data_IF_322111196147
#
_entry.id   IF_322111196147
#
_cell.length_a   1.000
_cell.length_b   1.000
_cell.length_c   1.000
_cell.angle_alpha   90.00
_cell.angle_beta   90.00
_cell.angle_gamma   90.00
#
_symmetry.space_group_name_H-M   'P 1'
#
loop_
_entity.id
_entity.type
_entity.pdbx_description
1 polymer ?
#
# COMPACT_ATOMS: atom_id res chain seq x y z
N UNK A 1 -36.75 -1.22 44.73
CA UNK A 1 -36.61 -2.42 43.95
C UNK A 1 -36.53 -2.05 42.26
N UNK A 2 -35.54 -1.43 41.97
CA UNK A 2 -34.80 -1.20 40.62
C UNK A 2 -33.08 -1.11 40.88
N UNK A 3 -32.58 -2.50 40.47
CA UNK A 3 -31.26 -2.84 40.21
C UNK A 3 -30.91 -3.79 39.16
N UNK A 4 -31.88 -4.86 39.04
CA UNK A 4 -31.80 -6.09 38.45
C UNK A 4 -31.56 -5.97 36.66
N UNK A 5 -32.53 -4.94 36.36
CA UNK A 5 -32.69 -4.70 34.85
C UNK A 5 -31.07 -3.64 34.29
N UNK A 6 -30.57 -2.95 35.19
CA UNK A 6 -29.28 -2.32 34.71
C UNK A 6 -28.12 -3.38 34.66
N UNK A 7 -28.08 -4.45 35.81
CA UNK A 7 -27.00 -5.54 35.49
C UNK A 7 -27.16 -6.60 34.20
N UNK A 8 -28.29 -6.64 33.57
CA UNK A 8 -28.66 -7.38 32.53
C UNK A 8 -28.03 -6.65 31.67
N UNK A 9 -28.26 -5.03 31.11
CA UNK A 9 -28.14 -4.30 30.03
C UNK A 9 -26.50 -4.09 30.22
N UNK A 10 -25.89 -3.70 30.96
CA UNK A 10 -24.13 -3.85 31.01
C UNK A 10 -23.86 -5.14 30.77
N UNK A 11 -24.42 -6.16 31.46
CA UNK A 11 -23.25 -7.47 30.65
C UNK A 11 -23.84 -7.74 29.60
N UNK A 12 -24.88 -8.00 29.05
CA UNK A 12 -25.20 -7.89 27.41
C UNK A 12 -24.12 -6.85 26.71
N UNK A 13 -24.25 -5.78 26.94
CA UNK A 13 -23.58 -4.68 26.06
C UNK A 13 -22.21 -4.74 26.76
N UNK A 14 -21.63 -4.98 27.33
CA UNK A 14 -19.58 -5.67 27.71
C UNK A 14 -19.72 -6.85 26.56
N UNK A 15 -20.32 -7.70 26.93
CA UNK A 15 -20.33 -9.27 26.33
C UNK A 15 -19.96 -9.02 24.17
N UNK A 16 -21.53 -7.89 23.59
CA UNK A 16 -21.10 -7.46 22.43
C UNK A 16 -19.67 -6.78 22.01
N UNK A 17 -19.62 -5.58 23.26
CA UNK A 17 -18.34 -4.91 22.75
C UNK A 17 -17.58 -5.34 22.93
N UNK A 18 -16.80 -6.65 23.16
CA UNK A 18 -15.90 -7.42 23.68
C UNK A 18 -15.62 -8.47 22.49
N UNK A 19 -16.88 -8.96 21.94
CA UNK A 19 -17.09 -9.65 20.72
C UNK A 19 -16.47 -9.29 19.61
N UNK A 20 -16.78 -7.88 18.97
CA UNK A 20 -16.75 -7.35 18.05
C UNK A 20 -15.57 -6.72 18.06
N UNK A 21 -14.89 -6.39 19.27
CA UNK A 21 -13.69 -6.09 19.28
C UNK A 21 -12.25 -7.50 18.90
N UNK A 22 -12.75 -8.49 19.61
CA UNK A 22 -12.00 -9.85 19.37
C UNK A 22 -12.60 -10.03 17.44
N UNK A 23 -13.60 -9.96 16.71
CA UNK A 23 -13.35 -9.98 15.84
C UNK A 23 -13.21 -8.98 15.02
N UNK A 24 -12.92 -8.33 15.20
CA UNK A 24 -12.46 -7.05 14.30
C UNK A 24 -10.64 -7.43 14.45
N UNK A 25 -9.77 -7.74 15.52
CA UNK A 25 -8.57 -8.02 15.19
C UNK A 25 -8.37 -9.13 15.03
N UNK A 26 -9.27 -10.66 15.07
CA UNK A 26 -8.67 -11.90 13.97
C UNK A 26 -9.16 -11.26 12.40
N UNK A 27 -9.86 -9.89 12.47
CA UNK A 27 -9.98 -9.88 10.60
C UNK A 27 -8.43 -9.36 10.33
N UNK A 28 -8.09 -8.31 11.26
CA UNK A 28 -6.86 -7.66 11.07
C UNK A 28 -5.73 -8.57 10.64
N UNK A 29 -5.28 -9.82 11.66
CA UNK A 29 -4.48 -10.49 11.59
C UNK A 29 -4.58 -11.41 10.52
N UNK A 30 -5.55 -11.90 9.77
CA UNK A 30 -5.93 -12.99 8.62
C UNK A 30 -5.77 -12.01 7.38
N UNK A 31 -6.61 -11.08 7.31
CA UNK A 31 -6.03 -10.00 6.26
C UNK A 31 -6.30 -8.28 6.54
N UNK A 32 -4.90 -7.81 6.98
CA UNK A 32 -4.63 -6.75 7.06
C UNK A 32 -5.35 -5.79 5.97
N UNK A 33 -5.39 -5.87 4.84
CA UNK A 33 -5.83 -5.07 3.42
C UNK A 33 -6.97 -4.89 3.67
N UNK A 34 -7.88 -6.10 3.59
CA UNK A 34 -9.35 -6.22 3.44
C UNK A 34 -9.88 -6.12 4.86
N UNK A 35 -9.19 -6.23 5.70
CA UNK A 35 -9.83 -5.19 6.87
C UNK A 35 -10.19 -3.84 7.28
N UNK A 36 -8.83 -3.42 6.95
CA UNK A 36 -9.13 -1.99 6.23
C UNK A 36 -9.92 -1.12 5.18
N UNK A 37 -10.23 -2.00 4.48
CA UNK A 37 -11.50 -1.40 3.70
C UNK A 37 -12.70 -2.24 4.09
N UNK A 38 -13.09 -2.88 5.22
CA UNK A 38 -14.15 -3.11 5.51
C UNK A 38 -15.06 -2.11 6.76
N UNK A 39 -15.75 -1.63 6.29
CA UNK A 39 -16.90 -0.61 6.99
C UNK A 39 -17.12 -0.94 8.98
N UNK A 40 -16.70 -2.52 8.98
CA UNK A 40 -17.31 -3.07 10.28
C UNK A 40 -16.18 -2.74 10.94
N UNK A 41 -14.68 -2.51 10.45
CA UNK A 41 -13.41 -2.05 10.96
C UNK A 41 -12.75 -0.78 10.95
N UNK A 42 -13.38 0.02 10.31
CA UNK A 42 -13.17 1.37 9.75
C UNK A 42 -13.70 2.24 11.37
N UNK A 43 -13.16 2.95 11.74
CA UNK A 43 -13.53 3.83 12.53
C UNK A 43 -14.64 5.52 12.15
N UNK A 44 -14.00 5.46 10.43
CA UNK A 44 -14.91 6.75 10.47
C UNK A 44 -15.49 6.04 9.08
N UNK A 45 -16.48 5.71 9.03
CA UNK A 45 -17.36 5.18 7.65
C UNK A 45 -17.44 6.51 6.75
N UNK A 46 -18.21 7.70 7.14
CA UNK A 46 -18.26 8.75 6.13
C UNK A 46 -17.10 9.28 5.34
N UNK A 47 -15.67 9.10 6.00
CA UNK A 47 -14.36 9.30 5.26
C UNK A 47 -14.32 8.77 4.32
N UNK A 48 -14.22 7.00 5.12
CA UNK A 48 -13.89 6.05 4.04
C UNK A 48 -14.46 6.00 2.87
N UNK A 49 -15.72 6.21 2.73
CA UNK A 49 -16.80 6.29 1.49
C UNK A 49 -16.31 7.36 0.46
N UNK A 50 -15.85 8.43 1.36
CA UNK A 50 -15.81 9.91 0.46
C UNK A 50 -14.01 9.31 0.04
N UNK A 51 -13.35 9.05 0.73
CA UNK A 51 -12.02 8.07 -0.11
C UNK A 51 -12.44 7.35 -1.25
N UNK A 52 -12.74 6.43 -1.18
CA UNK A 52 -13.75 5.05 -1.92
C UNK A 52 -14.09 6.11 -3.15
N UNK A 53 -15.24 7.07 -3.04
CA UNK A 53 -15.40 8.01 -4.13
C UNK A 53 -14.40 8.48 -5.16
N UNK A 54 -13.28 9.26 -4.24
CA UNK A 54 -12.05 9.63 -4.87
C UNK A 54 -11.58 8.83 -5.49
N UNK A 55 -10.76 7.32 -4.64
CA UNK A 55 -10.45 6.73 -5.27
C UNK A 55 -10.96 6.09 -6.88
N UNK A 56 -12.59 6.44 -7.20
CA UNK A 56 -13.12 6.24 -8.66
C UNK A 56 -13.27 7.13 -9.58
N UNK A 57 -12.95 8.46 -8.98
CA UNK A 57 -12.65 9.65 -9.40
C UNK A 57 -11.13 9.57 -9.83
N UNK A 58 -9.77 9.13 -9.43
CA UNK A 58 -8.77 9.69 -9.97
C UNK A 58 -8.57 8.02 -10.67
N UNK A 59 -9.31 7.07 -10.71
CA UNK A 59 -9.07 5.81 -11.87
C UNK A 59 -9.95 6.56 -13.28
N UNK A 60 -10.78 6.96 -13.16
CA UNK A 60 -11.23 7.68 -14.27
C UNK A 60 -9.79 9.01 -15.30
N UNK A 61 -8.96 9.03 -14.57
CA UNK A 61 -8.02 10.16 -14.90
C UNK A 61 -6.58 9.38 -15.72
N UNK A 62 -6.58 9.81 -16.72
CA UNK A 62 -5.65 9.03 -17.30
C UNK A 62 -4.12 9.32 -16.75
N UNK A 63 -3.32 8.91 -16.66
CA UNK A 63 -1.91 8.82 -16.24
C UNK A 63 -0.99 9.48 -17.26
N UNK A 64 -0.16 10.00 -16.67
CA UNK A 64 0.80 11.03 -17.50
C UNK A 64 1.77 9.77 -17.78
N UNK A 65 2.74 10.08 -18.98
CA UNK A 65 3.58 8.74 -19.44
C UNK A 65 4.96 9.19 -18.54
N UNK A 66 5.57 8.06 -17.73
CA UNK A 66 6.66 7.87 -17.19
C UNK A 66 7.83 8.72 -17.57
N UNK A 67 8.57 9.23 -16.92
CA UNK A 67 9.50 10.27 -16.87
C UNK A 67 10.99 9.17 -16.74
N UNK A 68 11.62 9.49 -18.29
CA UNK A 68 12.68 8.48 -18.57
C UNK A 68 13.83 8.03 -17.49
N UNK A 69 13.95 8.76 -16.35
CA UNK A 69 14.69 8.57 -15.54
C UNK A 69 14.24 7.93 -13.67
N UNK A 70 13.26 7.25 -14.08
CA UNK A 70 12.18 6.95 -13.30
C UNK A 70 12.31 5.54 -12.93
N UNK A 71 12.69 5.41 -11.99
CA UNK A 71 12.84 3.69 -11.24
C UNK A 71 14.36 2.57 -11.81
N UNK A 72 14.90 2.50 -11.78
CA UNK A 72 16.13 1.32 -11.75
C UNK A 72 15.74 -0.30 -11.52
N UNK A 73 15.38 -1.13 -12.35
CA UNK A 73 15.02 -2.83 -12.49
C UNK A 73 16.45 -3.23 -13.01
N UNK A 74 16.98 -3.84 -11.41
CA UNK A 74 17.78 -4.88 -11.53
C UNK A 74 17.44 -6.14 -12.00
N UNK A 75 18.35 -6.01 -13.21
CA UNK A 75 18.14 -7.30 -14.60
C UNK A 75 18.69 -8.34 -14.58
N UNK A 76 17.66 -9.52 -14.08
CA UNK A 76 18.68 -11.24 -14.24
C UNK A 76 19.73 -11.20 -15.12
N UNK A 77 19.25 -11.07 -16.49
CA UNK A 77 20.02 -11.49 -17.65
C UNK A 77 21.04 -10.37 -17.92
N UNK A 78 22.15 -10.44 -18.28
CA UNK A 78 22.70 -8.98 -19.00
C UNK A 78 23.77 -9.89 -20.39
N UNK A 79 24.17 -8.83 -21.18
CA UNK A 79 24.67 -9.61 -21.82
C UNK A 79 26.04 -10.11 -21.96
N UNK A 80 27.18 -9.94 -20.73
CA UNK A 80 27.86 -10.66 -19.82
C UNK A 80 27.50 -11.94 -19.89
N UNK A 81 26.49 -12.21 -19.53
CA UNK A 81 26.51 -13.60 -19.01
C UNK A 81 26.41 -14.89 -19.98
N UNK A 82 26.74 -14.30 -21.16
CA UNK A 82 26.88 -15.18 -22.25
C UNK A 82 28.47 -15.76 -22.39
N UNK A 83 28.88 -16.60 -22.81
CA UNK A 83 30.50 -16.73 -23.19
C UNK A 83 30.65 -16.33 -24.55
N UNK A 84 32.11 -16.01 -24.86
CA UNK A 84 32.31 -15.22 -26.05
C UNK A 84 32.58 -16.44 -27.32
N UNK A 85 32.80 -17.48 -26.60
CA UNK A 85 32.77 -19.02 -27.72
C UNK A 85 30.93 -19.37 -28.15
N UNK A 86 30.07 -19.49 -27.10
CA UNK A 86 29.08 -19.38 -27.73
C UNK A 86 27.92 -18.42 -28.49
N UNK A 87 28.68 -16.90 -28.24
CA UNK A 87 28.64 -16.05 -29.20
C UNK A 87 28.72 -16.59 -30.54
N UNK A 88 29.70 -17.19 -30.82
CA UNK A 88 30.29 -17.46 -32.55
C UNK A 88 29.30 -18.61 -32.88
N UNK A 89 28.24 -18.88 -32.28
CA UNK A 89 27.56 -19.66 -32.88
C UNK A 89 26.37 -18.78 -33.19
N UNK A 90 25.56 -18.71 -34.65
CA UNK A 90 24.33 -17.80 -35.13
C UNK A 90 23.27 -18.07 -34.16
N UNK A 91 23.12 -19.01 -34.23
CA UNK A 91 21.91 -19.88 -32.99
C UNK A 91 21.46 -19.36 -32.01
N UNK A 92 22.79 -19.34 -30.98
CA UNK A 92 22.57 -18.78 -29.20
C UNK A 92 22.51 -16.98 -29.53
N UNK A 93 23.41 -16.42 -30.82
CA UNK A 93 23.39 -14.90 -30.79
C UNK A 93 22.15 -14.59 -31.37
N UNK A 94 21.02 -15.19 -31.85
CA UNK A 94 20.04 -15.22 -32.18
C UNK A 94 18.53 -15.01 -30.60
N UNK A 95 18.97 -16.20 -29.85
CA UNK A 95 18.42 -16.66 -28.68
C UNK A 95 18.40 -15.34 -27.47
N UNK A 96 20.19 -15.06 -27.88
CA UNK A 96 20.46 -14.00 -26.62
C UNK A 96 19.36 -13.00 -26.96
N UNK A 97 19.83 -12.40 -28.21
CA UNK A 97 19.26 -11.10 -28.65
C UNK A 97 17.39 -11.47 -28.30
N UNK A 98 16.90 -12.54 -28.62
CA UNK A 98 15.65 -12.45 -28.38
C UNK A 98 15.28 -12.55 -27.17
N UNK A 99 15.82 -12.97 -26.00
CA UNK A 99 15.42 -13.23 -24.65
C UNK A 99 16.02 -11.90 -23.72
N UNK A 100 17.09 -10.57 -24.25
CA UNK A 100 17.41 -9.43 -23.88
C UNK A 100 16.23 -8.72 -24.03
N UNK A 101 15.39 -8.73 -25.20
CA UNK A 101 14.31 -7.89 -26.12
C UNK A 101 13.45 -7.89 -25.04
N UNK A 102 13.31 -9.45 -24.80
CA UNK A 102 11.43 -9.89 -23.89
C UNK A 102 11.85 -9.28 -22.54
N UNK A 103 13.35 -9.68 -21.88
CA UNK A 103 13.32 -8.79 -20.84
C UNK A 103 13.22 -7.60 -20.67
N UNK A 104 13.67 -6.32 -22.04
CA UNK A 104 13.49 -5.24 -21.25
C UNK A 104 11.99 -4.87 -21.91
N UNK A 105 11.30 -5.86 -22.54
CA UNK A 105 9.74 -5.17 -23.15
C UNK A 105 8.86 -5.57 -21.63
N UNK A 106 9.03 -6.37 -20.67
CA UNK A 106 8.93 -6.84 -19.53
C UNK A 106 9.18 -5.80 -19.00
N UNK A 107 10.60 -5.25 -18.45
CA UNK A 107 11.10 -4.69 -17.61
C UNK A 107 10.00 -3.07 -17.21
N UNK A 108 10.29 -2.42 -18.99
CA UNK A 108 9.80 -1.05 -18.90
C UNK A 108 7.98 -1.58 -18.75
N UNK A 109 7.00 -2.32 -19.30
CA UNK A 109 5.43 -2.70 -18.50
C UNK A 109 5.87 -2.43 -16.95
N UNK A 110 6.62 -2.97 -16.37
CA UNK A 110 6.72 -3.26 -14.63
C UNK A 110 7.15 -1.76 -14.56
N UNK A 111 7.71 -1.17 -14.62
CA UNK A 111 7.66 0.26 -14.68
C UNK A 111 7.05 1.17 -14.95
N UNK A 112 6.25 0.73 -15.99
CA UNK A 112 5.16 1.60 -16.26
C UNK A 112 4.11 1.16 -14.99
N UNK A 113 3.51 0.57 -14.96
CA UNK A 113 2.75 -0.52 -14.01
C UNK A 113 2.99 0.39 -12.39
N UNK A 114 4.31 0.52 -11.95
CA UNK A 114 4.80 0.85 -11.26
C UNK A 114 4.63 2.59 -11.08
N UNK A 115 5.28 3.20 -12.08
CA UNK A 115 4.67 4.50 -12.10
C UNK A 115 3.41 5.20 -11.69
N UNK A 116 2.67 4.38 -12.57
CA UNK A 116 1.03 4.47 -12.99
C UNK A 116 0.46 4.27 -11.32
N UNK A 117 0.57 3.38 -10.48
CA UNK A 117 0.40 3.17 -9.12
C UNK A 117 0.75 3.88 -8.40
N UNK A 118 1.91 4.36 -8.12
CA UNK A 118 2.38 5.78 -7.50
C UNK A 118 1.64 6.97 -7.70
N UNK A 119 1.95 7.17 -9.18
CA UNK A 119 1.13 8.37 -9.73
C UNK A 119 -0.63 8.49 -9.24
N UNK A 120 -1.08 7.60 -9.03
CA UNK A 120 -2.52 7.39 -9.15
C UNK A 120 -2.56 7.72 -7.17
N UNK A 121 -1.79 7.20 -6.91
CA UNK A 121 -1.66 7.28 -5.19
C UNK A 121 -1.23 8.47 -4.73
N UNK A 122 -0.45 9.04 -5.31
CA UNK A 122 -0.41 11.04 -5.27
C UNK A 122 -1.18 11.38 -5.05
N UNK A 123 -1.83 11.04 -6.32
CA UNK A 123 -2.94 12.16 -6.95
C UNK A 123 -4.06 11.83 -6.00
N UNK A 124 -4.36 10.73 -5.09
CA UNK A 124 -5.05 10.41 -4.51
C UNK A 124 -5.15 11.25 -3.05
N UNK A 125 -3.91 11.07 -2.63
CA UNK A 125 -3.39 11.89 -1.26
C UNK A 125 -3.54 13.56 -1.30
N UNK A 126 -3.12 14.09 -2.76
CA UNK A 126 -3.17 15.32 -3.24
C UNK A 126 -4.74 15.85 -2.91
N UNK A 127 -5.75 15.28 -3.70
CA UNK A 127 -6.65 15.02 -3.64
C UNK A 127 -7.55 15.12 -2.15
N UNK A 128 -7.16 14.66 -1.24
CA UNK A 128 -7.52 14.13 -0.15
C UNK A 128 -7.32 15.14 0.71
N UNK A 129 -5.96 15.74 1.07
CA UNK A 129 -5.82 16.88 1.26
C UNK A 129 -6.17 17.99 1.08
N UNK A 130 -6.74 18.09 -0.16
CA UNK A 130 -7.25 19.34 -0.63
C UNK A 130 -8.50 19.53 -0.08
N UNK A 131 -9.54 18.10 -0.26
CA UNK A 131 -10.65 18.02 0.49
C UNK A 131 -10.89 18.03 1.83
N UNK A 132 -10.02 17.45 2.68
CA UNK A 132 -9.47 17.65 4.30
C UNK A 132 -9.75 19.07 4.35
N UNK A 133 -8.69 19.52 4.10
CA UNK A 133 -8.07 21.13 4.72
C UNK A 133 -9.27 21.86 4.66
N UNK A 134 -10.60 22.10 3.82
CA UNK A 134 -11.44 22.82 4.72
C UNK A 134 -12.18 22.13 5.86
N UNK A 135 -12.24 20.86 6.03
CA UNK A 135 -12.85 20.32 7.01
C UNK A 135 -11.70 21.07 8.44
N UNK A 136 -10.37 20.91 8.23
CA UNK A 136 -9.51 20.68 9.52
C UNK A 136 -9.96 22.53 9.76
N UNK A 137 -9.93 23.31 9.30
CA UNK A 137 -9.86 24.69 9.42
C UNK A 137 -11.47 25.15 10.09
N UNK A 138 -12.62 24.03 10.08
CA UNK A 138 -13.62 24.86 10.80
C UNK A 138 -13.91 23.44 12.14
N UNK A 139 -12.52 22.75 12.36
CA UNK A 139 -12.65 22.11 13.42
C UNK A 139 -12.06 22.95 14.42
N UNK A 140 -11.66 24.34 15.17
CA UNK A 140 -11.09 24.90 16.41
C UNK A 140 -12.35 25.13 17.41
N UNK A 141 -13.65 24.17 16.93
CA UNK A 141 -14.47 23.98 18.36
C UNK A 141 -14.74 23.00 18.90
N UNK A 142 -14.27 21.86 18.02
CA UNK A 142 -14.62 20.82 19.23
C UNK A 142 -13.91 19.52 18.67
N UNK A 143 -13.00 18.71 19.65
CA UNK A 143 -12.09 17.59 19.54
C UNK A 143 -12.39 16.43 18.51
N UNK A 144 -11.68 16.33 17.64
CA UNK A 144 -11.69 14.77 17.17
C UNK A 144 -10.59 14.87 16.68
N UNK A 145 -10.08 13.84 17.02
CA UNK A 145 -8.64 13.15 16.81
C UNK A 145 -8.17 13.08 15.83
N UNK A 146 -6.82 13.66 15.21
CA UNK A 146 -6.59 13.69 13.78
C UNK A 146 -6.57 12.48 13.12
N UNK A 147 -7.06 12.38 11.85
CA UNK A 147 -6.73 11.55 11.08
C UNK A 147 -5.69 11.28 10.56
N UNK A 148 -5.22 9.52 10.99
CA UNK A 148 -3.83 9.01 10.81
C UNK A 148 -3.71 8.99 9.59
N UNK A 149 -3.02 10.01 8.91
CA UNK A 149 -2.21 10.02 7.78
C UNK A 149 -1.50 9.02 7.62
N UNK A 150 -1.62 7.56 6.99
CA UNK A 150 -0.94 6.69 6.78
C UNK A 150 0.56 7.13 6.26
N UNK A 151 1.66 6.97 7.54
CA UNK A 151 2.65 7.29 7.68
C UNK A 151 3.32 5.92 6.44
N UNK A 152 3.39 6.62 5.19
CA UNK A 152 4.38 6.06 4.02
C UNK A 152 4.98 5.05 5.04
N UNK A 153 4.84 3.33 5.42
CA UNK A 153 5.95 2.82 5.72
C UNK A 153 7.25 2.63 4.21
N UNK A 154 7.70 3.15 4.46
CA UNK A 154 9.23 3.61 3.62
C UNK A 154 9.72 1.45 4.21
N UNK A 155 9.28 0.59 3.60
CA UNK A 155 9.70 -0.29 3.85
C UNK A 155 11.53 0.05 3.55
N UNK A 156 11.95 1.33 3.85
CA UNK A 156 13.50 0.95 3.46
C UNK A 156 14.33 -0.01 4.49
N UNK A 157 14.99 -0.97 3.79
CA UNK A 157 15.66 -2.11 4.02
C UNK A 157 16.68 -1.84 5.58
N UNK A 158 16.33 -1.83 6.47
CA UNK A 158 16.82 -2.43 8.23
C UNK A 158 17.89 -3.48 7.60
N UNK A 159 18.61 -2.37 7.06
CA UNK A 159 20.35 -3.11 7.34
C UNK A 159 20.61 -3.76 8.38
N UNK A 160 20.91 -5.15 8.65
CA UNK A 160 20.98 -5.50 9.34
C UNK A 160 22.91 -4.89 10.18
N UNK A 161 22.70 -4.24 11.26
CA UNK A 161 23.66 -3.82 11.69
C UNK A 161 24.79 -4.96 12.44
N UNK A 162 24.97 -5.99 11.78
CA UNK A 162 25.90 -6.99 12.30
C UNK A 162 26.83 -6.62 14.33
N UNK A 163 25.92 -7.48 14.67
CA UNK A 163 26.95 -6.89 16.07
C UNK A 163 27.56 -8.05 16.48
N UNK A 164 28.73 -7.16 15.83
CA UNK A 164 30.32 -8.02 16.76
C UNK A 164 30.26 -8.10 18.22
N UNK A 165 30.17 -9.51 18.69
CA UNK A 165 29.98 -9.90 19.86
C UNK A 165 31.47 -10.74 20.27
N UNK A 166 32.56 -10.50 20.99
CA UNK A 166 33.91 -10.87 21.32
C UNK A 166 33.80 -11.56 22.41
N UNK A 167 33.78 -12.82 22.98
CA UNK A 167 34.18 -13.22 24.50
C UNK A 167 33.31 -14.11 25.10
N UNK A 168 33.86 -15.34 25.21
CA UNK A 168 33.41 -16.57 26.06
C UNK A 168 32.47 -17.30 25.69
#
# INVERSE_FOLDING_TARGET
MCNDAQWHISIVCQNTLTGIYFYSQALISIDPVRARADPVVVKNIPYFKAKKALEAEVMKLDPPPRPQNWGELDLPLNASSWSEEELKRPEKFYEMTVLLNAQREIADKILEAQWEAKWRQEKLNEMLEEKVRPYIQNVDGTVISRPIMVQQQNQDKKKRRQRRWWLF
#
